data_IF_728112115428
#
_entry.id   IF_728112115428
#
_cell.length_a   1.000
_cell.length_b   1.000
_cell.length_c   1.000
_cell.angle_alpha   90.00
_cell.angle_beta   90.00
_cell.angle_gamma   90.00
#
_symmetry.space_group_name_H-M   'P 1'
#
loop_
_entity.id
_entity.type
_entity.pdbx_description
1 polymer ?
#
# COMPACT_ATOMS: atom_id res chain seq x y z
N UNK A 1 -4.79 32.55 -7.61
CA UNK A 1 -4.20 31.26 -7.94
C UNK A 1 -3.57 30.44 -7.36
N UNK A 2 -3.88 29.82 -6.65
CA UNK A 2 -3.46 28.37 -5.54
C UNK A 2 -3.16 27.24 -6.22
N UNK A 3 -2.29 26.79 -6.67
CA UNK A 3 -1.53 25.69 -7.01
C UNK A 3 -1.22 24.63 -6.07
N UNK A 4 -2.43 23.92 -5.86
CA UNK A 4 -1.94 22.67 -5.08
C UNK A 4 -1.31 21.58 -5.94
N UNK A 5 0.13 21.67 -5.19
CA UNK A 5 0.96 20.53 -5.91
C UNK A 5 -0.09 19.16 -5.34
N UNK A 6 -0.94 18.80 -6.24
CA UNK A 6 -1.41 16.97 -5.70
C UNK A 6 -0.32 16.26 -5.49
N UNK A 7 0.17 15.99 -4.43
CA UNK A 7 1.34 14.56 -4.32
C UNK A 7 0.65 13.68 -4.39
N UNK A 8 0.21 13.09 -5.38
CA UNK A 8 0.30 11.82 -5.79
C UNK A 8 0.48 11.07 -5.24
N UNK A 9 -0.60 9.72 -4.26
CA UNK A 9 0.30 8.95 -3.60
C UNK A 9 0.68 7.45 -4.22
N UNK A 10 1.06 7.04 -3.59
CA UNK A 10 1.96 5.67 -4.32
C UNK A 10 0.97 4.92 -5.45
N UNK A 11 1.21 4.08 -6.35
CA UNK A 11 0.06 3.65 -7.36
C UNK A 11 0.07 2.28 -6.95
N UNK A 12 -1.21 1.50 -6.80
CA UNK A 12 -1.58 -0.12 -6.35
C UNK A 12 -1.85 -0.36 -7.79
N UNK A 13 -0.99 -1.82 -7.92
CA UNK A 13 -0.83 -2.50 -8.87
C UNK A 13 -1.60 -3.85 -8.81
N UNK A 14 -3.06 -4.54 -9.07
CA UNK A 14 -3.36 -5.75 -8.78
C UNK A 14 -2.26 -6.78 -9.24
N UNK A 15 -2.41 -7.91 -8.04
CA UNK A 15 -1.44 -8.79 -8.53
C UNK A 15 -2.10 -10.29 -8.71
N UNK A 16 -2.92 -10.22 -7.75
CA UNK A 16 -4.33 -11.31 -7.85
C UNK A 16 -5.25 -10.65 -6.90
N UNK A 17 -6.54 -11.95 -6.74
CA UNK A 17 -7.66 -11.18 -5.85
C UNK A 17 -6.69 -10.86 -4.68
N UNK A 18 -7.32 -9.68 -4.24
CA UNK A 18 -6.81 -9.48 -3.00
C UNK A 18 -5.39 -8.93 -2.33
N UNK A 19 -4.91 -8.86 -3.27
CA UNK A 19 -3.06 -8.66 -3.11
C UNK A 19 -2.98 -7.81 -4.61
N UNK A 20 -2.23 -6.34 -3.83
CA UNK A 20 -1.59 -5.51 -4.50
C UNK A 20 -0.24 -5.32 -4.26
N UNK A 21 0.46 -4.53 -5.24
CA UNK A 21 1.60 -4.23 -5.13
C UNK A 21 1.60 -2.74 -5.10
N UNK A 22 2.63 -1.82 -4.01
CA UNK A 22 2.34 -0.44 -4.57
C UNK A 22 4.27 -0.42 -4.81
N UNK A 23 3.92 0.62 -5.63
CA UNK A 23 4.23 1.21 -6.81
C UNK A 23 4.84 2.89 -6.29
N UNK A 24 6.17 3.07 -6.14
CA UNK A 24 6.47 4.90 -5.96
C UNK A 24 6.36 5.03 -7.45
N UNK A 25 6.68 6.53 -7.41
CA UNK A 25 6.71 7.59 -9.17
C UNK A 25 7.63 7.27 -9.65
N UNK A 26 8.87 6.79 -9.03
CA UNK A 26 9.97 6.16 -10.02
C UNK A 26 9.81 4.76 -10.58
N UNK A 27 8.30 4.24 -10.40
CA UNK A 27 8.63 2.86 -10.56
C UNK A 27 8.88 1.52 -9.31
N UNK A 28 9.56 1.98 -8.24
CA UNK A 28 9.96 1.78 -7.70
C UNK A 28 9.07 0.57 -7.11
N UNK A 29 9.16 -0.92 -7.03
CA UNK A 29 8.12 -1.43 -5.47
C UNK A 29 8.66 -1.17 -4.55
N UNK A 30 7.65 -0.58 -3.26
CA UNK A 30 7.81 0.15 -2.34
C UNK A 30 7.32 -0.97 -1.42
N UNK A 31 6.23 -2.07 -1.92
CA UNK A 31 5.96 -3.25 -0.88
C UNK A 31 4.63 -3.35 -1.64
N UNK A 32 4.10 -4.28 -0.64
CA UNK A 32 2.46 -4.66 -1.10
C UNK A 32 1.62 -4.29 0.38
N UNK A 33 0.42 -4.40 -0.15
CA UNK A 33 -1.02 -4.32 0.52
C UNK A 33 -1.47 -5.79 0.52
N UNK A 34 -2.50 -6.44 1.28
CA UNK A 34 -2.96 -7.90 1.33
C UNK A 34 -4.59 -7.77 2.13
N UNK A 35 -5.47 -8.02 0.83
CA UNK A 35 -6.37 -7.99 1.76
C UNK A 35 -6.66 -9.02 2.15
N UNK A 36 -6.85 -9.40 3.94
CA UNK A 36 -6.95 -10.13 5.03
C UNK A 36 -8.70 -10.11 5.59
N UNK A 37 -9.48 -11.54 5.32
CA UNK A 37 -11.13 -12.20 5.76
C UNK A 37 -10.88 -11.83 7.52
N UNK A 38 -11.41 -10.61 8.07
CA UNK A 38 -11.06 -10.90 9.54
C UNK A 38 -12.85 -11.21 10.11
N UNK A 39 -13.11 -11.39 11.29
CA UNK A 39 -14.02 -11.93 11.68
C UNK A 39 -15.12 -10.54 11.94
N UNK A 40 -14.45 -9.31 11.75
CA UNK A 40 -15.38 -7.94 11.86
C UNK A 40 -15.40 -7.47 10.30
N UNK A 41 -14.64 -8.03 9.09
CA UNK A 41 -14.94 -7.85 7.84
C UNK A 41 -13.43 -7.59 7.71
N UNK A 42 -13.42 -7.16 5.81
CA UNK A 42 -12.15 -7.10 5.16
C UNK A 42 -10.89 -5.95 6.01
N UNK A 43 -9.77 -6.64 5.95
CA UNK A 43 -8.82 -5.16 6.42
C UNK A 43 -7.67 -5.84 5.53
N UNK A 44 -6.99 -4.30 5.25
CA UNK A 44 -5.80 -4.39 4.50
C UNK A 44 -4.75 -4.21 5.61
N UNK A 45 -3.26 -5.56 5.20
CA UNK A 45 -2.53 -5.58 6.22
C UNK A 45 -1.18 -5.02 4.79
N UNK A 46 -1.16 -4.09 5.31
CA UNK A 46 0.37 -3.16 4.46
C UNK A 46 1.90 -3.91 5.01
N UNK A 47 2.47 -3.80 4.06
CA UNK A 47 4.17 -4.63 4.35
C UNK A 47 4.80 -3.80 3.25
N UNK A 48 6.12 -3.06 3.78
CA UNK A 48 6.97 -1.95 3.14
C UNK A 48 8.20 -2.87 2.75
N UNK A 49 8.81 -3.06 1.73
CA UNK A 49 10.20 -3.80 1.33
C UNK A 49 11.19 -2.85 1.72
N UNK A 50 11.96 -2.95 2.50
CA UNK A 50 13.45 -2.34 3.14
C UNK A 50 14.02 -2.30 2.31
N UNK A 51 15.04 -3.90 2.39
CA UNK A 51 15.91 -4.66 1.39
C UNK A 51 15.66 -5.63 0.61
N UNK A 52 16.06 -6.05 -0.24
CA UNK A 52 15.86 -7.63 -1.27
C UNK A 52 14.60 -8.06 -0.60
N UNK A 53 15.10 -9.05 0.45
CA UNK A 53 13.59 -9.86 0.59
C UNK A 53 13.21 -9.61 2.04
N UNK A 54 13.74 -8.64 2.85
CA UNK A 54 13.19 -8.32 4.14
C UNK A 54 11.79 -7.15 3.63
N UNK A 55 10.76 -7.64 4.09
CA UNK A 55 9.99 -7.08 4.77
C UNK A 55 9.59 -6.39 5.76
N UNK A 56 8.64 -5.03 6.25
CA UNK A 56 8.27 -4.80 7.27
C UNK A 56 7.07 -4.99 7.24
N UNK A 57 6.33 -4.83 8.74
CA UNK A 57 4.94 -4.66 8.46
C UNK A 57 4.55 -3.24 9.20
N UNK A 58 3.41 -2.54 8.10
CA UNK A 58 2.96 -1.23 8.23
C UNK A 58 2.02 -1.23 9.56
N UNK A 59 1.02 -2.02 9.24
CA UNK A 59 0.11 -2.33 10.23
C UNK A 59 -1.16 -3.03 9.23
N UNK A 60 -2.44 -3.15 9.64
CA UNK A 60 -3.64 -3.47 9.26
C UNK A 60 -5.03 -2.60 9.64
N UNK A 61 -5.19 -1.99 8.40
CA UNK A 61 -6.12 -0.98 8.15
C UNK A 61 -7.12 -1.45 7.45
N UNK A 62 -8.53 -0.18 7.92
CA UNK A 62 -10.02 -0.91 7.63
C UNK A 62 -9.98 -0.85 6.09
N UNK A 63 -9.75 0.62 5.41
CA UNK A 63 -9.23 1.11 4.06
C UNK A 63 -8.10 0.60 3.18
N UNK A 64 -8.32 0.37 2.26
CA UNK A 64 -6.79 0.13 1.21
C UNK A 64 -5.98 1.69 1.32
N UNK A 65 -6.69 2.20 1.09
CA UNK A 65 -6.39 4.24 1.22
C UNK A 65 -5.37 4.44 2.40
N UNK A 66 -6.06 3.85 3.12
CA UNK A 66 -5.08 4.21 5.02
C UNK A 66 -3.55 3.93 4.98
N UNK A 67 -3.73 1.92 4.48
CA UNK A 67 -2.71 1.24 3.94
C UNK A 67 -1.82 1.96 2.93
N UNK A 68 -2.48 2.65 1.90
CA UNK A 68 -1.53 3.10 0.85
C UNK A 68 -0.65 4.39 1.30
N UNK A 69 -0.92 5.20 2.50
CA UNK A 69 -0.51 6.43 2.88
C UNK A 69 0.60 6.20 3.31
N UNK A 70 0.99 4.92 4.31
CA UNK A 70 1.78 4.65 4.76
C UNK A 70 3.10 4.23 3.89
N UNK A 71 2.99 4.41 2.65
CA UNK A 71 4.21 4.01 1.35
C UNK A 71 4.22 5.37 0.81
N UNK A 72 4.04 6.92 1.26
CA UNK A 72 4.94 7.96 1.18
C UNK A 72 5.75 7.96 1.41
#
# INVERSE_FOLDING_TARGET
MITTTATRGPSLVPVKDGLWRVTGRSGAVLGHIERRADARGERFAARRIVQAARSIHLGEFWRIDDAADCFR
#
